data_IF_211809182914
#
_entry.id   IF_211809182914
#
_cell.length_a   1.000
_cell.length_b   1.000
_cell.length_c   1.000
_cell.angle_alpha   90.00
_cell.angle_beta   90.00
_cell.angle_gamma   90.00
#
_symmetry.space_group_name_H-M   'P 1'
#
loop_
_entity.id
_entity.type
_entity.pdbx_description
1 polymer ?
#
# COMPACT_ATOMS: atom_id res chain seq x y z
N UNK A 1 -28.61 4.94 23.97
CA UNK A 1 -27.99 6.26 23.49
C UNK A 1 -26.15 6.21 24.04
N UNK A 2 -25.79 7.32 23.29
CA UNK A 2 -24.18 7.32 23.38
C UNK A 2 -23.90 7.81 24.48
N UNK A 3 -22.98 7.77 25.42
CA UNK A 3 -22.88 8.08 26.36
C UNK A 3 -22.26 9.96 26.16
N UNK A 4 -22.62 11.15 26.71
CA UNK A 4 -22.30 12.51 26.22
C UNK A 4 -20.92 12.93 26.26
N UNK A 5 -20.85 13.19 25.26
CA UNK A 5 -19.08 13.55 25.03
C UNK A 5 -18.43 14.56 26.01
N UNK A 6 -17.24 13.69 26.62
CA UNK A 6 -16.18 14.63 27.27
C UNK A 6 -16.10 15.66 26.89
N UNK A 7 -15.82 16.21 27.84
CA UNK A 7 -15.85 18.11 27.93
C UNK A 7 -15.05 18.84 26.67
N UNK A 8 -15.34 19.86 26.09
CA UNK A 8 -14.93 20.57 25.55
C UNK A 8 -13.24 20.16 25.31
N UNK A 9 -12.66 19.52 24.60
CA UNK A 9 -11.20 19.61 23.98
C UNK A 9 -11.19 21.08 23.53
N UNK A 10 -10.19 21.78 24.26
CA UNK A 10 -9.33 22.83 23.77
C UNK A 10 -8.85 22.95 22.68
N UNK A 11 -9.90 23.40 21.44
CA UNK A 11 -9.19 23.77 20.34
C UNK A 11 -7.67 24.27 19.97
N UNK A 12 -6.51 23.32 20.04
CA UNK A 12 -5.02 23.76 19.89
C UNK A 12 -4.70 24.06 18.65
N UNK A 13 -4.50 25.02 17.97
CA UNK A 13 -4.26 25.92 17.32
C UNK A 13 -2.86 25.45 16.52
N UNK A 14 -2.35 25.48 17.23
CA UNK A 14 -0.55 24.58 17.17
C UNK A 14 -0.63 23.27 16.18
N UNK A 15 -1.39 22.97 15.57
CA UNK A 15 -1.39 21.66 14.44
C UNK A 15 -0.47 20.83 14.55
N UNK A 16 0.85 21.83 14.72
CA UNK A 16 2.02 20.89 14.46
C UNK A 16 2.58 19.86 15.82
N UNK A 17 2.41 20.85 16.68
CA UNK A 17 2.46 20.78 18.22
C UNK A 17 1.50 19.45 18.37
N UNK A 18 0.06 19.57 18.37
CA UNK A 18 -0.59 18.85 18.45
C UNK A 18 -0.66 17.08 17.69
N UNK A 19 0.00 17.24 16.30
CA UNK A 19 0.27 16.26 15.82
C UNK A 19 1.61 15.64 16.26
N UNK A 20 2.48 15.87 16.91
CA UNK A 20 3.33 15.46 17.22
C UNK A 20 3.11 15.03 18.91
N UNK A 21 2.75 15.21 19.56
CA UNK A 21 2.15 14.98 20.84
C UNK A 21 0.99 13.53 20.51
N UNK A 22 -0.03 13.83 19.81
CA UNK A 22 -0.69 12.81 18.78
C UNK A 22 -0.15 11.16 18.11
N UNK A 23 1.55 11.20 17.93
CA UNK A 23 2.18 10.69 17.46
C UNK A 23 3.13 9.94 18.37
N UNK A 24 3.56 10.88 19.43
CA UNK A 24 4.23 10.87 20.74
C UNK A 24 3.63 9.75 21.76
N UNK A 25 2.07 10.09 21.83
CA UNK A 25 1.48 9.27 22.67
C UNK A 25 0.82 8.19 22.04
N UNK A 26 0.87 7.96 20.99
CA UNK A 26 0.38 6.33 20.46
C UNK A 26 1.81 5.76 20.20
N UNK A 27 2.58 6.27 19.58
CA UNK A 27 3.93 5.40 19.58
C UNK A 27 4.91 4.64 20.35
N UNK A 28 4.49 5.28 22.25
CA UNK A 28 5.51 4.55 22.96
C UNK A 28 4.47 3.23 23.11
N UNK A 29 3.67 2.71 22.61
CA UNK A 29 3.22 1.53 22.86
C UNK A 29 3.60 0.34 21.50
N UNK A 30 4.50 -0.48 21.92
CA UNK A 30 5.25 -1.29 20.94
C UNK A 30 4.95 -1.79 20.19
N UNK A 31 3.54 -2.55 20.02
CA UNK A 31 2.62 -3.06 19.31
C UNK A 31 1.90 -2.16 18.47
N UNK A 32 1.77 -1.07 18.59
CA UNK A 32 1.25 -0.05 18.17
C UNK A 32 2.33 0.41 17.13
N UNK A 33 3.15 0.92 17.54
CA UNK A 33 4.40 1.38 16.97
C UNK A 33 4.95 0.54 15.86
N UNK A 34 5.00 -0.79 16.34
CA UNK A 34 5.20 -1.45 15.14
C UNK A 34 4.29 -1.56 14.09
N UNK A 35 2.87 -1.70 13.91
CA UNK A 35 1.65 -2.06 13.35
C UNK A 35 1.81 -0.50 12.49
N UNK A 36 1.88 0.32 12.89
CA UNK A 36 2.07 1.91 12.37
C UNK A 36 3.15 1.97 11.10
N UNK A 37 4.67 1.56 12.07
CA UNK A 37 5.64 1.47 10.61
C UNK A 37 5.12 0.64 9.97
N UNK A 38 4.82 -0.61 9.87
CA UNK A 38 4.57 -1.35 8.83
C UNK A 38 3.44 -1.25 8.19
N UNK A 39 2.65 -0.43 8.43
CA UNK A 39 1.65 0.09 7.69
C UNK A 39 2.26 1.56 6.41
N UNK A 40 2.99 2.04 7.14
CA UNK A 40 3.67 3.46 6.94
C UNK A 40 4.59 2.83 5.88
N UNK A 41 4.89 1.84 6.19
CA UNK A 41 6.51 1.05 5.51
C UNK A 41 5.56 1.05 4.12
N UNK A 42 4.39 0.16 4.30
CA UNK A 42 3.49 -0.55 2.76
C UNK A 42 2.85 0.74 1.93
N UNK A 43 2.50 1.81 2.66
CA UNK A 43 2.27 3.08 1.85
C UNK A 43 3.32 3.92 1.52
N UNK A 44 4.60 4.08 1.83
CA UNK A 44 5.87 4.58 1.45
C UNK A 44 6.08 3.69 0.13
N UNK A 45 6.19 2.52 0.48
CA UNK A 45 6.20 1.55 -0.92
C UNK A 45 5.51 1.34 -2.15
N UNK A 46 4.19 1.53 -1.83
CA UNK A 46 3.26 1.36 -2.65
C UNK A 46 2.70 3.00 -3.52
N UNK A 47 3.41 3.77 -2.69
CA UNK A 47 3.51 5.41 -3.19
C UNK A 47 4.91 5.63 -4.43
N UNK A 48 5.89 4.84 -3.98
CA UNK A 48 7.18 4.98 -4.95
C UNK A 48 6.63 3.91 -5.93
N UNK A 49 5.93 2.67 -5.75
CA UNK A 49 5.59 2.01 -7.25
C UNK A 49 4.67 2.55 -8.00
N UNK A 50 3.35 3.20 -7.40
CA UNK A 50 2.79 4.15 -8.00
C UNK A 50 3.49 5.10 -9.21
N UNK A 51 4.28 5.78 -8.63
CA UNK A 51 4.95 6.48 -8.99
C UNK A 51 6.25 6.61 -10.51
N UNK A 52 6.49 5.22 -10.24
CA UNK A 52 6.92 4.51 -11.18
C UNK A 52 6.25 3.97 -12.33
N UNK A 53 5.29 3.48 -12.63
CA UNK A 53 4.59 3.11 -13.24
C UNK A 53 4.22 3.83 -14.59
N UNK A 54 3.86 5.57 -14.84
CA UNK A 54 4.30 5.82 -15.94
C UNK A 54 5.69 5.93 -16.63
N UNK A 55 6.40 5.99 -15.64
CA UNK A 55 7.65 6.17 -16.49
C UNK A 55 8.70 4.89 -16.92
N UNK A 56 8.19 3.44 -15.64
CA UNK A 56 8.51 2.18 -16.55
C UNK A 56 7.58 1.77 -17.73
N UNK A 57 6.46 2.36 -17.96
CA UNK A 57 5.56 1.88 -19.11
C UNK A 57 6.29 2.66 -19.91
N UNK A 58 6.22 4.07 -20.24
CA UNK A 58 7.32 5.10 -21.47
C UNK A 58 8.44 4.83 -21.73
N UNK A 59 9.19 4.23 -20.92
CA UNK A 59 10.64 4.20 -21.05
C UNK A 59 11.23 2.84 -21.05
N UNK A 60 10.77 2.11 -20.55
CA UNK A 60 11.05 0.29 -20.18
C UNK A 60 9.81 -0.70 -21.72
N UNK A 61 9.10 -0.33 -21.04
CA UNK A 61 7.91 -0.44 -21.69
C UNK A 61 7.50 -0.53 -23.47
N UNK A 62 8.17 0.95 -23.52
CA UNK A 62 7.56 1.76 -25.00
C UNK A 62 6.59 1.65 -25.06
N UNK A 63 5.71 1.66 -24.43
CA UNK A 63 3.63 1.74 -24.07
C UNK A 63 3.24 3.12 -23.78
N UNK A 64 1.76 3.12 -23.82
CA UNK A 64 1.68 4.39 -24.29
C UNK A 64 0.77 4.59 -22.48
N UNK A 65 0.13 5.94 -22.13
CA UNK A 65 -0.47 6.19 -20.56
C UNK A 65 -1.51 5.00 -20.72
N UNK A 66 -2.21 4.34 -21.37
CA UNK A 66 -3.21 3.54 -21.20
C UNK A 66 -2.76 1.94 -21.00
N UNK A 67 -1.62 1.52 -21.08
CA UNK A 67 -1.18 0.38 -20.43
C UNK A 67 -0.49 0.82 -18.74
N UNK A 68 -0.36 2.04 -18.33
CA UNK A 68 -0.07 2.68 -16.75
C UNK A 68 -1.32 2.54 -16.36
N UNK A 69 -2.58 3.39 -17.03
CA UNK A 69 -3.93 3.15 -15.99
C UNK A 69 -4.35 1.88 -16.06
N UNK A 70 -4.22 0.71 -16.83
CA UNK A 70 -3.98 -0.31 -16.69
C UNK A 70 -3.44 -1.10 -15.41
N UNK A 71 -1.81 -0.74 -15.41
CA UNK A 71 -1.33 -1.21 -14.21
C UNK A 71 -1.99 -0.61 -12.90
N UNK A 72 -2.33 0.73 -13.30
CA UNK A 72 -3.20 1.30 -11.69
C UNK A 72 -4.63 0.42 -11.57
N UNK A 73 -5.15 0.26 -12.27
CA UNK A 73 -6.36 -0.83 -12.06
C UNK A 73 -6.08 -2.12 -11.86
N UNK A 74 -4.97 -2.66 -12.50
CA UNK A 74 -4.64 -4.32 -11.69
C UNK A 74 -4.21 -4.05 -10.57
N UNK A 75 -3.26 -3.21 -9.82
CA UNK A 75 -2.79 -2.81 -8.50
C UNK A 75 -4.22 -2.69 -7.90
N UNK A 76 -5.37 -1.78 -8.09
CA UNK A 76 -6.50 -1.25 -7.16
C UNK A 76 -7.51 -2.41 -7.22
N UNK A 77 -7.61 -3.33 -8.07
CA UNK A 77 -8.28 -4.88 -8.48
C UNK A 77 -7.73 -5.96 -7.14
N UNK A 78 -5.83 -6.22 -7.30
CA UNK A 78 -5.39 -6.85 -6.59
C UNK A 78 -5.48 -6.53 -5.05
N UNK A 79 -5.26 -5.57 -4.80
CA UNK A 79 -5.39 -5.29 -2.89
C UNK A 79 -6.69 -5.53 -2.27
N UNK A 80 -7.95 -5.04 -3.26
CA UNK A 80 -9.04 -5.77 -3.11
C UNK A 80 -9.27 -7.21 -3.12
N UNK A 81 -8.89 -7.81 -3.77
CA UNK A 81 -8.80 -9.04 -4.04
C UNK A 81 -8.40 -9.76 -2.73
N UNK A 82 -6.58 -9.03 -2.67
CA UNK A 82 -6.35 -9.46 -0.75
C UNK A 82 -6.73 -9.13 -0.10
N UNK A 83 -7.65 -8.22 -0.02
CA UNK A 83 -8.43 -7.55 1.59
C UNK A 83 -9.39 -9.15 1.91
N UNK A 84 -10.37 -9.37 0.54
CA UNK A 84 -10.99 -10.23 0.87
C UNK A 84 -10.66 -11.60 0.86
N UNK A 85 -9.63 -12.33 0.21
CA UNK A 85 -8.75 -13.00 0.60
C UNK A 85 -8.39 -13.44 2.31
N UNK A 86 -7.77 -12.38 3.07
CA UNK A 86 -6.97 -12.49 4.00
C UNK A 86 -8.41 -12.35 5.00
N UNK A 87 -9.26 -11.89 4.84
CA UNK A 87 -10.69 -12.01 5.93
C UNK A 87 -11.00 -13.05 5.98
N UNK A 88 -10.93 -14.05 4.99
CA UNK A 88 -11.48 -15.43 4.34
C UNK A 88 -10.51 -16.36 5.60
N UNK A 89 -9.64 -16.39 5.47
CA UNK A 89 -8.24 -17.07 5.75
C UNK A 89 -7.90 -16.87 6.99
N UNK A 90 -8.74 -15.86 8.13
CA UNK A 90 -8.34 -15.30 8.65
C UNK A 90 -9.60 -15.78 9.54
N UNK A 91 -10.74 -16.18 8.91
CA UNK A 91 -11.66 -16.60 9.42
C UNK A 91 -12.53 -14.86 10.32
N UNK A 92 -12.55 -14.11 9.57
CA UNK A 92 -12.51 -12.68 10.27
C UNK A 92 -12.02 -12.50 12.00
N UNK A 93 -10.94 -13.23 12.41
CA UNK A 93 -10.14 -13.04 13.30
C UNK A 93 -8.81 -11.91 13.06
N UNK A 94 -8.82 -11.29 13.89
CA UNK A 94 -7.68 -10.33 13.71
C UNK A 94 -6.13 -11.05 14.51
N UNK A 95 -5.68 -11.08 13.40
CA UNK A 95 -4.49 -11.64 13.51
C UNK A 95 -3.24 -11.31 12.25
N UNK A 96 -1.85 -11.06 12.82
CA UNK A 96 -0.91 -10.84 11.73
C UNK A 96 -0.10 -11.66 11.33
N UNK A 97 -0.70 -13.49 11.49
CA UNK A 97 0.17 -14.33 11.17
C UNK A 97 0.75 -14.63 10.29
N UNK A 98 -0.45 -14.40 8.85
CA UNK A 98 -0.18 -14.28 7.71
C UNK A 98 0.90 -13.11 7.05
N UNK A 99 1.21 -11.89 8.03
CA UNK A 99 2.24 -10.81 7.68
C UNK A 99 3.60 -11.12 6.43
N UNK A 100 4.40 -12.40 7.43
CA UNK A 100 5.72 -12.68 7.19
C UNK A 100 5.45 -13.18 5.91
N UNK A 101 4.48 -14.04 5.78
CA UNK A 101 4.27 -14.69 4.51
C UNK A 101 3.64 -13.73 3.76
N UNK A 102 3.09 -12.91 3.29
CA UNK A 102 2.26 -11.62 2.72
C UNK A 102 3.51 -10.57 1.95
N UNK A 103 4.56 -10.34 3.16
CA UNK A 103 5.61 -9.48 2.59
C UNK A 103 6.66 -10.21 1.90
N UNK A 104 7.13 -11.76 1.98
CA UNK A 104 7.66 -12.56 1.30
C UNK A 104 7.30 -12.43 0.24
N UNK A 105 5.68 -12.73 -0.03
CA UNK A 105 5.07 -13.26 -1.21
C UNK A 105 5.53 -11.78 -1.94
N UNK A 106 5.23 -10.29 -1.82
CA UNK A 106 5.05 -9.63 -2.05
C UNK A 106 6.47 -9.04 -2.72
N UNK A 107 7.59 -9.71 -1.97
CA UNK A 107 8.98 -9.17 -2.56
C UNK A 107 9.47 -10.38 -3.52
N UNK A 108 8.58 -11.72 -3.65
CA UNK A 108 8.80 -12.10 -4.99
C UNK A 108 8.06 -11.57 -6.24
N UNK A 109 7.33 -11.31 -5.95
CA UNK A 109 6.31 -10.70 -7.24
C UNK A 109 6.83 -9.21 -7.56
N UNK A 110 7.19 -8.54 -6.85
CA UNK A 110 8.48 -7.40 -7.10
C UNK A 110 9.69 -8.20 -7.49
N UNK A 111 10.38 -8.75 -7.39
CA UNK A 111 11.38 -9.22 -8.04
C UNK A 111 11.17 -9.96 -9.46
N UNK A 112 10.29 -10.49 -9.38
CA UNK A 112 9.29 -11.40 -10.74
C UNK A 112 9.02 -9.62 -11.75
N UNK A 113 8.51 -9.01 -11.50
CA UNK A 113 8.25 -7.65 -12.00
C UNK A 113 9.28 -7.51 -12.72
N UNK A 114 10.64 -7.14 -11.67
CA UNK A 114 11.89 -6.30 -11.77
C UNK A 114 12.53 -7.46 -12.93
N UNK A 115 12.54 -8.72 -12.84
CA UNK A 115 13.14 -9.53 -13.84
C UNK A 115 12.39 -9.98 -15.15
N UNK A 116 11.03 -9.47 -15.97
CA UNK A 116 9.96 -9.36 -16.61
C UNK A 116 10.47 -8.05 -17.45
N UNK A 117 10.74 -6.96 -16.38
CA UNK A 117 10.73 -5.67 -16.70
C UNK A 117 12.01 -5.71 -17.60
N UNK A 118 13.07 -6.13 -16.96
CA UNK A 118 14.81 -6.62 -17.78
C UNK A 118 14.59 -7.31 -18.59
N UNK A 119 13.96 -8.30 -18.75
CA UNK A 119 14.02 -9.12 -20.19
C UNK A 119 12.85 -8.52 -21.18
N UNK A 120 11.94 -7.28 -21.20
CA UNK A 120 11.64 -6.90 -21.65
C UNK A 120 11.79 -6.22 -23.32
N UNK A 121 12.06 -6.90 -24.56
CA UNK A 121 12.63 -6.44 -25.62
C UNK A 121 11.95 -5.42 -26.07
N UNK A 122 12.08 -3.89 -26.01
CA UNK A 122 12.05 -2.90 -26.34
C UNK A 122 11.47 -2.76 -27.57
N UNK A 123 10.94 -2.99 -28.81
CA UNK A 123 10.77 -2.66 -29.89
C UNK A 123 11.08 -1.21 -30.18
N UNK A 124 12.34 -0.87 -30.75
CA UNK A 124 12.66 0.84 -31.49
C UNK A 124 11.78 0.89 -32.36
N UNK A 125 10.26 1.06 -32.23
CA UNK A 125 9.07 1.66 -33.40
C UNK A 125 9.47 3.19 -32.61
N UNK A 126 9.43 4.09 -34.03
CA UNK A 126 8.92 5.46 -33.73
C UNK A 126 7.78 5.75 -32.26
N UNK A 127 7.15 4.73 -33.27
CA UNK A 127 5.60 5.33 -32.00
C UNK A 127 5.47 4.41 -30.58
N UNK A 128 4.64 4.80 -29.54
CA UNK A 128 4.31 4.14 -28.47
C UNK A 128 3.66 2.89 -28.62
N UNK A 129 3.49 1.51 -28.48
CA UNK A 129 2.94 0.40 -28.28
C UNK A 129 1.95 0.77 -27.53
N UNK A 130 0.78 0.65 -28.45
CA UNK A 130 -0.48 0.65 -27.73
C UNK A 130 -0.98 -0.43 -26.66
N UNK A 131 -2.19 -0.65 -26.26
CA UNK A 131 -2.81 -1.46 -25.28
C UNK A 131 -3.03 -2.66 -26.12
N UNK A 132 -3.24 -2.90 -27.08
CA UNK A 132 -3.53 -3.77 -27.82
C UNK A 132 -2.95 -4.55 -28.20
N UNK A 133 -1.65 -3.72 -28.70
CA UNK A 133 -0.50 -4.68 -29.17
C UNK A 133 0.55 -4.53 -27.58
N UNK A 134 0.29 -4.21 -26.77
CA UNK A 134 0.96 -4.72 -25.30
C UNK A 134 0.32 -5.64 -24.68
N UNK A 135 -0.53 -6.39 -24.96
CA UNK A 135 -1.44 -7.74 -24.36
C UNK A 135 -0.97 -8.96 -25.61
N UNK A 136 -0.84 -8.39 -26.24
CA UNK A 136 -0.15 -9.68 -27.47
C UNK A 136 1.38 -9.70 -27.06
N UNK A 137 2.19 -8.92 -26.31
CA UNK A 137 3.42 -9.52 -26.39
C UNK A 137 3.08 -10.63 -25.40
N UNK A 138 4.47 -11.59 -25.88
CA UNK A 138 4.33 -12.75 -24.66
C UNK A 138 4.75 -12.42 -22.97
N UNK A 139 5.63 -11.72 -22.79
CA UNK A 139 5.70 -11.10 -21.96
C UNK A 139 4.87 -10.23 -20.41
N UNK A 140 3.60 -9.91 -21.48
CA UNK A 140 2.61 -9.05 -20.53
C UNK A 140 1.89 -10.22 -19.89
N UNK A 141 1.25 -11.43 -20.02
CA UNK A 141 0.32 -12.26 -19.10
C UNK A 141 2.13 -12.03 -18.00
N UNK A 142 2.97 -12.02 -17.84
CA UNK A 142 3.77 -12.36 -16.69
C UNK A 142 3.96 -11.18 -16.19
N UNK A 143 3.83 -9.97 -16.75
CA UNK A 143 4.02 -8.92 -15.86
C UNK A 143 2.52 -8.76 -15.41
N UNK A 144 1.64 -9.05 -16.14
CA UNK A 144 0.07 -8.83 -15.23
C UNK A 144 0.16 -9.77 -13.77
N UNK A 145 0.55 -10.95 -14.00
CA UNK A 145 0.38 -11.84 -13.16
C UNK A 145 1.50 -10.87 -11.74
N UNK A 146 2.55 -10.31 -12.15
CA UNK A 146 3.36 -10.05 -10.95
C UNK A 146 2.80 -8.63 -10.16
N UNK A 147 2.36 -7.70 -10.93
CA UNK A 147 1.72 -6.52 -10.60
C UNK A 147 0.29 -7.43 -10.00
N UNK A 148 -0.54 -8.44 -10.10
CA UNK A 148 -1.22 -8.95 -9.79
C UNK A 148 -1.05 -9.74 -8.06
N UNK A 149 -0.50 -10.21 -8.39
CA UNK A 149 0.55 -11.02 -7.15
C UNK A 149 0.36 -10.30 -6.09
N UNK A 150 1.96 -9.20 -6.36
CA UNK A 150 2.19 -8.28 -5.77
C UNK A 150 0.93 -7.52 -4.98
N UNK A 151 0.22 -6.56 -5.62
CA UNK A 151 -1.21 -6.31 -4.98
C UNK A 151 -1.80 -6.93 -4.19
N UNK A 152 -2.07 -8.35 -4.69
CA UNK A 152 -2.99 -9.19 -3.69
C UNK A 152 -2.04 -9.25 -2.18
N UNK A 153 -0.97 -10.06 -2.04
CA UNK A 153 0.08 -10.03 -1.57
C UNK A 153 0.03 -8.38 -0.41
N UNK A 154 0.13 -7.59 -1.30
CA UNK A 154 0.26 -5.93 -0.43
C UNK A 154 -1.70 -6.08 0.40
N UNK A 155 -2.46 -6.14 0.04
CA UNK A 155 -3.65 -6.19 0.73
C UNK A 155 -3.93 -7.36 1.66
N UNK A 156 -3.08 -8.14 1.39
CA UNK A 156 -3.44 -9.36 2.30
C UNK A 156 -2.77 -8.90 4.00
N UNK A 157 -1.31 -7.99 3.55
CA UNK A 157 -0.68 -7.57 4.40
C UNK A 157 -1.33 -6.62 5.37
N UNK A 158 -1.67 -5.34 4.60
CA UNK A 158 -2.09 -4.25 5.37
C UNK A 158 -3.07 -4.75 5.71
N UNK A 159 -4.29 -5.24 5.65
CA UNK A 159 -5.78 -5.01 5.80
C UNK A 159 -5.97 -5.80 7.63
N UNK A 160 -5.24 -6.78 7.84
CA UNK A 160 -5.25 -7.10 9.37
C UNK A 160 -4.37 -6.20 10.27
N UNK A 161 -3.38 -5.75 10.21
CA UNK A 161 -2.56 -4.48 10.59
C UNK A 161 -3.64 -3.53 11.08
N UNK A 162 -4.30 -2.60 9.95
CA UNK A 162 -5.27 -1.80 10.37
C UNK A 162 -6.54 -2.87 10.89
N UNK A 163 -7.03 -3.66 11.09
CA UNK A 163 -7.83 -4.63 11.99
C UNK A 163 -7.31 -4.12 12.93
N UNK A 164 -5.77 -4.84 13.51
CA UNK A 164 -5.29 -4.59 14.62
C UNK A 164 -5.29 -3.09 15.16
N UNK A 165 -4.97 -2.42 14.61
CA UNK A 165 -4.99 -0.94 15.03
C UNK A 165 -5.73 -0.34 15.65
N UNK A 166 -6.93 -0.68 15.02
CA UNK A 166 -8.48 -0.46 15.79
C UNK A 166 -8.98 -1.05 16.63
N UNK A 167 -8.68 -2.05 16.55
CA UNK A 167 -9.10 -3.30 17.84
C UNK A 167 -8.56 -2.90 19.27
N UNK A 168 -7.07 -2.54 19.25
CA UNK A 168 -6.15 -3.17 20.27
C UNK A 168 -6.26 -1.88 21.18
N UNK A 169 -7.01 -0.35 21.24
CA UNK A 169 -6.99 0.46 21.17
C UNK A 169 -8.78 0.64 21.85
N UNK A 170 -8.75 1.49 22.85
CA UNK A 170 -10.10 1.36 23.75
C UNK A 170 -11.28 2.43 22.28
N UNK A 171 -11.96 2.03 22.06
CA UNK A 171 -13.09 3.10 20.99
C UNK A 171 -12.62 4.07 21.16
N UNK A 172 -12.80 4.63 22.39
CA UNK A 172 -12.66 6.31 22.85
C UNK A 172 -11.10 7.05 21.90
N UNK A 173 -10.66 6.06 21.96
CA UNK A 173 -9.05 6.40 21.49
C UNK A 173 -9.02 6.03 20.11
N UNK A 174 -9.61 5.22 19.26
CA UNK A 174 -9.33 4.61 18.00
C UNK A 174 -9.26 5.68 16.95
N UNK A 175 -10.06 6.97 16.89
CA UNK A 175 -9.85 8.26 15.93
C UNK A 175 -8.64 8.65 16.06
N UNK A 176 -7.94 8.69 17.06
CA UNK A 176 -6.65 9.54 17.62
C UNK A 176 -5.36 8.42 16.87
N UNK A 177 -6.16 7.40 17.44
CA UNK A 177 -4.74 6.38 16.80
C UNK A 177 -4.43 6.29 15.62
N UNK A 178 -5.73 6.47 14.61
CA UNK A 178 -6.21 6.82 12.97
C UNK A 178 -5.62 7.41 13.04
N UNK A 179 -5.64 8.73 13.25
CA UNK A 179 -5.13 10.44 13.07
C UNK A 179 -3.18 10.11 12.65
N UNK A 180 -3.17 9.32 14.46
CA UNK A 180 -1.79 9.25 14.48
C UNK A 180 -1.14 8.43 13.38
N UNK A 181 -1.71 7.46 12.79
CA UNK A 181 -0.96 6.06 11.68
C UNK A 181 -0.80 6.86 10.29
N UNK A 182 -2.41 8.42 10.15
CA UNK A 182 -2.07 8.84 8.78
C UNK A 182 -1.33 9.65 8.84
N UNK A 183 -0.94 10.17 9.55
CA UNK A 183 0.05 11.16 9.38
C UNK A 183 1.61 10.94 9.53
N UNK A 184 1.87 9.46 10.42
CA UNK A 184 3.04 9.03 10.17
C UNK A 184 3.24 8.23 8.37
N UNK A 185 1.74 7.95 8.07
CA UNK A 185 1.98 7.20 6.77
C UNK A 185 2.25 8.45 5.40
N UNK A 186 1.71 9.41 6.03
CA UNK A 186 1.94 11.18 4.92
C UNK A 186 3.68 11.16 5.12
N UNK A 187 3.87 11.12 6.22
CA UNK A 187 5.59 11.53 6.35
C UNK A 187 6.08 10.30 5.19
N UNK A 188 6.04 9.29 5.53
CA UNK A 188 6.78 7.81 5.22
C UNK A 188 6.66 7.95 3.63
N UNK A 189 5.23 8.25 2.72
CA UNK A 189 5.20 8.10 1.52
C UNK A 189 5.74 9.65 0.94
N UNK A 190 5.61 10.67 1.96
CA UNK A 190 6.37 11.48 0.76
C UNK A 190 8.63 11.32 1.20
N UNK A 191 8.50 10.97 2.21
CA UNK A 191 9.84 10.21 2.47
C UNK A 191 10.35 9.61 1.62
N UNK A 192 9.46 8.40 1.38
CA UNK A 192 9.71 7.52 0.45
C UNK A 192 9.93 7.98 -0.94
N UNK A 193 8.99 9.20 -2.18
CA UNK A 193 9.11 9.93 -3.08
C UNK A 193 10.46 10.45 -3.18
N UNK A 194 10.89 11.29 -2.07
CA UNK A 194 12.23 12.20 -1.92
C UNK A 194 13.80 11.30 -2.29
N UNK A 195 13.35 9.85 -1.50
CA UNK A 195 14.96 8.93 -2.03
C UNK A 195 14.72 8.30 -3.69
#
# INVERSE_FOLDING_TARGET
PAPPAAGRIPFNWHIIHASIDLVRATLHIRRLFLAILSISLFWAIGAVLIAIFPPLVKNVLGADERVASLFIGIFSVGIAIGSVAINRLLKSEVSARFAPASVTAMAVFVLLLRFVAGAWDKHMDTHLTTLGNFLTHPMAGLMIVALLGMAISGGMFVVPLYAFLTTTVPRTETARTVGANNIVNSCAMVGGLVL
#
